data_IF_520921995633
#
_entry.id   IF_520921995633
#
_cell.length_a   1.000
_cell.length_b   1.000
_cell.length_c   1.000
_cell.angle_alpha   90.00
_cell.angle_beta   90.00
_cell.angle_gamma   90.00
#
_symmetry.space_group_name_H-M   'P 1'
#
loop_
_entity.id
_entity.type
_entity.pdbx_description
1 polymer ?
#
# COMPACT_ATOMS: atom_id res chain seq x y z
N UNK A 1 -13.39 -15.61 -11.58
CA UNK A 1 -12.70 -15.08 -12.38
C UNK A 1 -11.35 -13.86 -11.99
N UNK A 2 -10.09 -14.34 -12.28
CA UNK A 2 -9.34 -13.97 -11.68
C UNK A 2 -9.81 -12.25 -11.74
N UNK A 3 -9.53 -11.66 -11.08
CA UNK A 3 -9.74 -9.58 -10.83
C UNK A 3 -8.71 -9.43 -12.09
N UNK A 4 -9.18 -8.40 -13.05
CA UNK A 4 -7.71 -7.77 -14.08
C UNK A 4 -7.23 -7.05 -13.28
N UNK A 5 -5.88 -7.36 -13.03
CA UNK A 5 -4.49 -6.59 -12.55
C UNK A 5 -4.35 -5.06 -13.31
N UNK A 6 -3.91 -3.99 -13.47
CA UNK A 6 -3.24 -2.69 -14.22
C UNK A 6 -1.74 -2.42 -13.11
N UNK A 7 -0.84 -2.37 -14.11
CA UNK A 7 0.18 -1.41 -13.42
C UNK A 7 0.01 0.13 -13.37
N UNK A 8 0.36 0.55 -12.42
CA UNK A 8 0.42 2.16 -12.05
C UNK A 8 1.56 2.70 -11.19
N UNK A 9 1.57 3.79 -11.71
CA UNK A 9 3.01 4.75 -10.93
C UNK A 9 2.80 5.24 -10.61
N UNK A 10 3.37 5.88 -9.29
CA UNK A 10 2.69 7.00 -7.90
C UNK A 10 4.39 7.05 -7.12
N UNK A 11 4.56 8.18 -7.10
CA UNK A 11 5.28 8.54 -5.91
C UNK A 11 6.94 8.16 -6.12
N UNK A 12 7.26 8.04 -7.56
CA UNK A 12 8.28 7.43 -7.67
C UNK A 12 8.17 5.51 -7.62
N UNK A 13 7.59 4.97 -7.38
CA UNK A 13 7.37 3.57 -7.46
C UNK A 13 6.19 2.92 -8.70
N UNK A 14 6.60 1.93 -9.07
CA UNK A 14 5.44 1.18 -9.95
C UNK A 14 4.88 0.37 -9.02
N UNK A 15 3.29 -0.20 -9.14
CA UNK A 15 3.07 -0.95 -8.06
C UNK A 15 1.40 -1.72 -9.41
N UNK A 16 1.40 -3.08 -9.02
CA UNK A 16 -0.42 -3.55 -9.35
C UNK A 16 -1.26 -3.85 -9.16
N UNK A 17 -2.18 -2.75 -9.43
CA UNK A 17 -3.55 -2.46 -8.70
C UNK A 17 -4.86 -3.47 -9.16
N UNK A 18 -5.43 -3.61 -8.60
CA UNK A 18 -6.80 -4.48 -9.02
C UNK A 18 -6.98 -3.12 -10.32
N UNK A 19 -7.78 -3.16 -11.91
CA UNK A 19 -8.25 -2.56 -12.40
C UNK A 19 -9.49 -1.29 -12.35
N UNK A 20 -10.18 -2.09 -11.62
CA UNK A 20 -11.15 -1.18 -10.51
C UNK A 20 -10.97 0.06 -9.64
N UNK A 21 -9.38 -0.01 -9.57
CA UNK A 21 -9.03 1.16 -8.56
C UNK A 21 -8.23 2.06 -9.44
N UNK A 22 -9.16 3.34 -9.10
CA UNK A 22 -9.25 4.17 -10.00
C UNK A 22 -8.56 5.22 -9.37
N UNK A 23 -7.90 6.31 -9.87
CA UNK A 23 -7.22 7.58 -9.46
C UNK A 23 -8.97 8.01 -8.69
N UNK A 24 -8.24 8.61 -7.17
CA UNK A 24 -9.03 9.99 -6.85
C UNK A 24 -8.97 11.37 -7.08
N UNK A 25 -9.97 11.83 -7.38
CA UNK A 25 -9.24 13.32 -7.72
C UNK A 25 -9.28 14.40 -6.47
N UNK A 26 -9.29 13.51 -5.07
CA UNK A 26 -9.36 14.41 -3.86
C UNK A 26 -7.58 14.25 -3.07
N UNK A 27 -6.81 14.28 -4.28
CA UNK A 27 -5.03 14.02 -3.66
C UNK A 27 -4.79 14.56 -5.46
N UNK A 28 -4.36 15.64 -5.75
CA UNK A 28 -3.94 15.59 -7.08
C UNK A 28 -2.77 15.02 -7.22
N UNK A 29 -3.02 14.42 -8.97
CA UNK A 29 -1.86 13.93 -9.57
C UNK A 29 -0.48 14.98 -9.51
N UNK A 30 -0.15 15.40 -9.19
CA UNK A 30 1.43 16.25 -8.51
C UNK A 30 1.62 16.68 -7.76
N UNK A 31 0.92 15.97 -6.29
CA UNK A 31 1.60 15.78 -4.74
C UNK A 31 2.68 14.10 -4.81
N UNK A 32 3.59 14.29 -3.74
CA UNK A 32 3.71 13.11 -3.02
C UNK A 32 2.98 12.00 -3.06
N UNK A 33 1.95 12.43 -2.66
CA UNK A 33 0.63 11.46 -2.22
C UNK A 33 -0.14 10.77 -3.62
N UNK A 34 -0.50 9.94 -3.83
CA UNK A 34 -2.33 9.55 -4.84
C UNK A 34 -2.70 9.04 -3.91
N UNK A 35 -4.16 8.72 -4.41
CA UNK A 35 -4.98 7.86 -3.46
C UNK A 35 -6.02 7.37 -5.33
N UNK A 36 -6.15 5.55 -4.65
CA UNK A 36 -7.01 5.06 -5.69
C UNK A 36 -7.96 4.67 -5.18
N UNK A 37 -8.82 4.69 -5.49
CA UNK A 37 -10.25 3.82 -5.03
C UNK A 37 -10.90 3.08 -6.24
N UNK A 38 -11.76 2.14 -5.16
CA UNK A 38 -12.74 0.80 -6.33
C UNK A 38 -12.69 -0.17 -5.39
N UNK A 39 -13.73 -1.08 -5.92
CA UNK A 39 -13.68 -2.39 -5.11
C UNK A 39 -13.96 -2.16 -3.61
N UNK A 40 -14.70 -1.29 -3.13
CA UNK A 40 -14.35 -0.89 -1.88
C UNK A 40 -13.61 -0.82 -0.97
N UNK A 41 -12.30 -0.54 -1.48
CA UNK A 41 -10.42 -0.62 -1.65
C UNK A 41 -10.04 0.73 -1.84
N UNK A 42 -9.60 1.32 -0.80
CA UNK A 42 -8.77 2.45 -0.73
C UNK A 42 -7.48 2.22 -0.81
N UNK A 43 -6.42 3.22 -1.58
CA UNK A 43 -5.00 2.62 -1.64
C UNK A 43 -4.52 4.45 -1.27
N UNK A 44 -3.54 4.44 -0.73
CA UNK A 44 -3.53 5.95 -0.64
C UNK A 44 -1.33 5.26 -0.74
N UNK A 45 -1.28 6.24 -1.65
CA UNK A 45 0.82 6.13 -1.82
C UNK A 45 1.32 7.02 -1.39
N UNK A 46 2.23 7.36 -0.74
CA UNK A 46 3.01 8.77 -0.24
C UNK A 46 4.35 8.12 -0.45
N UNK A 47 4.95 9.36 -0.89
CA UNK A 47 6.57 9.67 -0.86
C UNK A 47 7.28 10.16 0.15
N UNK A 48 6.41 10.22 1.61
CA UNK A 48 6.84 10.95 2.92
C UNK A 48 6.95 9.82 3.74
N UNK A 49 8.04 9.48 4.60
CA UNK A 49 8.29 8.93 5.83
C UNK A 49 6.63 8.65 6.25
N UNK A 50 6.43 7.50 6.51
CA UNK A 50 5.12 7.27 7.34
C UNK A 50 4.96 7.70 8.81
N UNK A 51 4.33 9.20 9.01
CA UNK A 51 3.47 10.09 9.67
C UNK A 51 4.22 9.45 11.38
N UNK A 52 3.24 8.33 11.34
CA UNK A 52 2.84 7.73 12.58
C UNK A 52 3.92 6.42 13.07
N UNK A 53 4.42 6.55 14.13
CA UNK A 53 5.21 5.28 14.36
C UNK A 53 4.51 3.91 14.66
N UNK A 54 4.86 2.78 13.79
CA UNK A 54 4.13 1.54 13.48
C UNK A 54 3.85 0.90 14.82
N UNK A 55 4.21 1.15 15.59
CA UNK A 55 4.10 0.91 16.83
C UNK A 55 3.08 1.46 17.54
N UNK A 56 2.12 2.56 17.18
CA UNK A 56 1.25 2.98 17.75
C UNK A 56 -0.30 2.51 17.92
N UNK A 57 -0.10 1.31 16.78
CA UNK A 57 -1.33 0.54 16.20
C UNK A 57 -1.19 -1.05 17.28
N UNK A 58 0.00 -1.45 17.76
CA UNK A 58 -0.09 -2.28 18.51
C UNK A 58 -1.45 -2.89 19.60
N UNK A 59 -2.11 -1.86 20.00
CA UNK A 59 -3.88 -1.68 20.97
C UNK A 59 -4.86 -1.76 19.91
N UNK A 60 -4.43 -2.05 18.57
CA UNK A 60 -5.74 -2.02 17.44
C UNK A 60 -6.43 -3.43 17.41
N UNK A 61 -7.34 -4.03 17.42
CA UNK A 61 -7.74 -5.01 17.26
C UNK A 61 -7.02 -5.93 15.81
N UNK A 62 -6.51 -7.10 15.85
CA UNK A 62 -6.26 -7.50 14.57
C UNK A 62 -4.80 -7.22 14.00
N UNK A 63 -4.45 -6.46 15.49
CA UNK A 63 -2.71 -5.79 14.85
C UNK A 63 -2.11 -6.97 14.39
N UNK A 64 -0.71 -7.13 13.67
CA UNK A 64 -0.32 -7.75 13.63
C UNK A 64 1.25 -6.68 12.55
N UNK A 65 2.41 -6.84 12.86
CA UNK A 65 3.53 -6.63 12.53
C UNK A 65 4.85 -7.92 11.88
N UNK A 66 5.01 -7.30 10.69
CA UNK A 66 6.10 -8.37 10.04
C UNK A 66 6.78 -7.23 8.65
N UNK A 67 7.95 -7.99 8.94
CA UNK A 67 9.12 -7.26 7.50
C UNK A 67 9.34 -8.41 6.86
N UNK A 68 9.43 -7.91 5.56
CA UNK A 68 9.06 -8.99 4.19
C UNK A 68 10.37 -8.08 3.13
N UNK A 69 10.56 -8.93 2.58
CA UNK A 69 11.32 -8.34 1.10
C UNK A 69 10.08 -8.16 0.15
N UNK A 70 10.16 -6.51 -0.23
CA UNK A 70 9.65 -6.26 -1.36
C UNK A 70 10.53 -5.48 -2.52
N UNK A 71 10.32 -6.71 -3.43
CA UNK A 71 11.70 -6.51 -4.62
C UNK A 71 13.24 -6.47 -3.18
N UNK A 72 14.45 -5.54 -3.77
CA UNK A 72 15.56 -5.64 -2.91
C UNK A 72 15.49 -4.68 -1.80
N UNK A 73 14.59 -4.13 -1.30
CA UNK A 73 13.97 -3.66 0.28
C UNK A 73 13.55 -4.08 1.03
N UNK A 74 14.12 -4.85 2.14
CA UNK A 74 12.82 -4.96 3.29
C UNK A 74 11.73 -4.01 4.15
N UNK A 75 10.94 -4.16 3.28
CA UNK A 75 9.60 -3.40 3.89
C UNK A 75 8.67 -3.63 5.54
N UNK A 76 8.28 -2.46 6.06
CA UNK A 76 7.88 -2.63 7.41
C UNK A 76 6.26 -2.77 6.99
N UNK A 77 5.80 -4.02 7.63
CA UNK A 77 4.27 -4.19 7.12
C UNK A 77 3.33 -4.09 8.39
N UNK A 78 2.26 -3.56 8.42
CA UNK A 78 1.55 -3.47 9.56
C UNK A 78 -0.14 -3.65 9.27
N UNK A 79 -0.68 -4.21 9.58
CA UNK A 79 -2.42 -4.55 9.72
C UNK A 79 -2.91 -4.70 10.77
N UNK A 80 -4.10 -4.02 10.76
CA UNK A 80 -4.90 -3.39 12.10
C UNK A 80 -6.49 -2.96 11.27
N UNK A 81 -7.24 -3.28 12.32
CA UNK A 81 -8.72 -3.27 12.09
C UNK A 81 -9.10 -1.97 13.13
N UNK A 82 -9.98 -1.21 13.01
CA UNK A 82 -10.60 0.25 13.10
C UNK A 82 -12.14 0.22 12.35
N UNK A 83 -13.06 0.19 13.50
CA UNK A 83 -14.37 0.59 12.83
C UNK A 83 -14.93 -0.03 11.88
N UNK A 84 -14.46 -1.17 11.67
CA UNK A 84 -15.23 -2.01 10.69
C UNK A 84 -14.02 -2.12 9.11
N UNK A 85 -13.11 -1.54 9.07
CA UNK A 85 -12.57 -1.29 8.38
C UNK A 85 -10.97 -1.80 8.90
N UNK A 86 -10.58 -2.41 7.70
CA UNK A 86 -9.24 -2.96 8.16
C UNK A 86 -7.75 -2.11 7.17
N UNK A 87 -7.31 -1.77 7.98
CA UNK A 87 -5.85 -0.98 7.18
C UNK A 87 -4.97 -2.00 7.07
N UNK A 88 -4.33 -2.26 5.79
CA UNK A 88 -2.96 -2.83 5.46
C UNK A 88 -1.99 -1.80 5.01
N UNK A 89 -1.30 -1.22 6.07
CA UNK A 89 0.42 -0.52 5.60
C UNK A 89 1.53 -1.10 5.44
N UNK A 90 2.34 -0.66 4.16
CA UNK A 90 3.70 -0.82 4.22
C UNK A 90 4.43 0.77 4.13
N UNK A 91 5.46 0.23 5.03
CA UNK A 91 6.65 1.03 5.44
C UNK A 91 8.01 0.77 4.39
N UNK A 92 8.26 2.01 3.33
CA UNK A 92 9.82 1.39 2.26
C UNK A 92 10.59 2.82 3.46
N UNK A 93 11.48 1.88 3.98
CA UNK A 93 12.17 2.77 4.55
C UNK A 93 13.09 3.61 3.15
N UNK A 94 12.93 5.07 4.05
CA UNK A 94 13.78 6.30 3.04
C UNK A 94 12.88 6.49 2.05
N UNK A 95 11.76 5.92 1.34
CA UNK A 95 11.06 5.96 0.06
C UNK A 95 9.85 6.56 0.05
N UNK A 96 8.97 5.66 0.89
CA UNK A 96 7.33 6.07 0.90
C UNK A 96 6.43 5.00 1.66
N UNK A 97 5.26 5.01 2.01
CA UNK A 97 4.75 4.44 2.37
C UNK A 97 3.68 4.00 1.82
N UNK A 98 2.81 3.13 1.77
CA UNK A 98 1.44 2.64 0.86
C UNK A 98 0.67 2.13 1.49
N UNK A 99 -0.51 2.74 1.81
CA UNK A 99 -1.57 2.14 2.73
C UNK A 99 -2.89 1.73 2.47
N UNK A 100 -3.27 0.67 2.32
CA UNK A 100 -5.06 -0.11 1.80
C UNK A 100 -5.84 -0.18 2.89
N UNK A 101 -6.85 0.66 2.87
CA UNK A 101 -7.63 0.44 3.84
C UNK A 101 -9.45 -0.44 2.82
N UNK A 102 -9.83 -1.51 3.18
CA UNK A 102 -10.72 -2.47 2.62
C UNK A 102 -11.62 -2.58 4.32
N UNK A 103 -12.90 -3.51 4.05
CA UNK A 103 -13.61 -4.00 4.29
C UNK A 103 -12.99 -4.77 5.60
N UNK A 104 -13.01 -5.54 6.88
CA UNK A 104 -12.55 -6.22 7.41
C UNK A 104 -13.06 -7.16 6.95
N UNK A 105 -14.05 -7.91 6.81
CA UNK A 105 -14.51 -9.18 6.29
C UNK A 105 -14.13 -9.12 4.49
N UNK A 106 -13.07 -8.43 3.79
CA UNK A 106 -13.28 -8.31 2.53
C UNK A 106 -11.91 -9.06 2.86
N UNK A 107 -11.27 -9.70 1.26
CA UNK A 107 -9.91 -10.68 1.19
C UNK A 107 -8.81 -9.80 1.59
N UNK A 108 -7.91 -10.10 2.21
CA UNK A 108 -6.64 -9.65 2.96
C UNK A 108 -5.62 -10.04 1.91
N UNK A 109 -5.88 -10.57 1.18
CA UNK A 109 -4.44 -11.57 0.14
C UNK A 109 -4.90 -10.45 -1.14
N UNK A 110 -6.06 -9.71 -1.43
CA UNK A 110 -5.36 -8.67 -2.76
C UNK A 110 -5.13 -6.90 -2.20
N UNK A 111 -4.62 -6.45 -0.69
CA UNK A 111 -4.44 -5.77 -0.06
C UNK A 111 -2.74 -6.46 -0.02
N UNK A 112 -2.67 -7.44 0.27
CA UNK A 112 -1.30 -7.64 0.29
C UNK A 112 -0.55 -7.99 -0.84
N UNK A 113 -1.14 -8.30 -1.83
CA UNK A 113 -0.49 -8.66 -3.29
C UNK A 113 -0.31 -7.29 -3.87
N UNK A 114 -1.00 -6.29 -3.61
CA UNK A 114 -1.06 -4.95 -4.12
C UNK A 114 0.43 -4.43 -3.37
N UNK A 115 0.66 -4.56 -1.97
CA UNK A 115 1.70 -3.96 -1.75
C UNK A 115 2.52 -4.58 -1.87
N UNK A 116 3.05 -6.00 -2.44
CA UNK A 116 3.88 -6.99 -2.39
C UNK A 116 4.19 -6.38 -3.91
N UNK A 117 3.57 -6.15 -4.74
CA UNK A 117 3.83 -5.90 -5.92
C UNK A 117 4.75 -4.21 -5.95
N UNK A 118 5.48 -3.56 -5.46
CA UNK A 118 5.80 -2.77 -5.21
C UNK A 118 7.07 -2.63 -5.62
N UNK A 119 7.75 -2.00 -6.57
CA UNK A 119 8.90 -1.83 -7.30
C UNK A 119 9.61 -0.72 -7.16
N UNK A 120 10.76 -0.30 -6.82
CA UNK A 120 11.42 0.98 -7.42
C UNK A 120 11.52 1.20 -8.71
N UNK A 121 11.12 2.43 -8.91
CA UNK A 121 12.09 2.56 -10.38
C UNK A 121 13.67 2.69 -10.88
N UNK A 122 14.33 2.92 -9.80
CA UNK A 122 15.37 2.44 -9.89
C UNK A 122 15.34 1.01 -10.25
N UNK A 123 16.09 0.73 -11.75
CA UNK A 123 16.06 -0.19 -12.47
C UNK A 123 17.42 -0.96 -11.60
N UNK A 124 17.70 -1.96 -11.77
CA UNK A 124 19.04 -2.90 -11.00
C UNK A 124 20.00 -2.58 -11.97
N UNK A 125 21.17 -1.12 -11.25
CA UNK A 125 22.28 -1.11 -12.00
C UNK A 125 23.07 -2.20 -11.46
N UNK A 126 22.48 -3.09 -12.76
CA UNK A 126 23.56 -4.65 -13.03
C UNK A 126 24.68 -3.47 -13.09
N UNK A 127 26.32 -3.80 -12.35
CA UNK A 127 27.18 -3.66 -12.42
C UNK A 127 27.71 -5.10 -12.69
#
# INVERSE_FOLDING_TARGET
MSQPWSSVRVAGLALDVPAQLVPSDEAGFEGSAAVLEGADMRLTVDASPFADPLTRYEAKPGFEYWQEAVGSITADFVLFEEEGTRTVAVTIPGRATAVVHQPADADKDVALQILRSIRTDQGESND
#
